data_IF_327749831210
#
_entry.id   IF_327749831210
#
_cell.length_a   1.000
_cell.length_b   1.000
_cell.length_c   1.000
_cell.angle_alpha   90.00
_cell.angle_beta   90.00
_cell.angle_gamma   90.00
#
_symmetry.space_group_name_H-M   'P 1'
#
loop_
_entity.id
_entity.type
_entity.pdbx_description
1 polymer ?
#
# COMPACT_ATOMS: atom_id res chain seq x y z
N UNK A 1 -17.86 -0.96 33.30
CA UNK A 1 -18.57 -0.55 33.54
C UNK A 1 -18.60 0.64 32.55
N UNK A 2 -19.72 0.98 31.54
CA UNK A 2 -20.03 1.72 30.66
C UNK A 2 -20.85 2.89 31.27
N UNK A 3 -20.16 3.97 31.27
CA UNK A 3 -20.40 5.21 31.64
C UNK A 3 -22.03 5.77 30.57
N UNK A 4 -23.11 5.77 31.40
CA UNK A 4 -24.36 5.65 31.16
C UNK A 4 -24.45 7.90 30.99
N UNK A 5 -24.91 8.10 29.78
CA UNK A 5 -25.15 9.58 29.51
C UNK A 5 -26.17 9.83 30.38
N UNK A 6 -27.03 11.14 30.32
CA UNK A 6 -27.75 11.92 31.13
C UNK A 6 -29.08 11.38 30.54
N UNK A 7 -28.95 10.73 29.12
CA UNK A 7 -30.24 9.77 28.30
C UNK A 7 -30.24 8.94 28.46
N UNK A 8 -29.55 8.00 29.55
CA UNK A 8 -29.61 6.53 29.46
C UNK A 8 -29.22 5.85 28.24
N UNK A 9 -28.55 6.51 27.65
CA UNK A 9 -27.76 5.84 25.93
C UNK A 9 -26.20 5.33 26.72
N UNK A 10 -25.70 4.22 26.21
CA UNK A 10 -24.47 3.41 26.65
C UNK A 10 -23.57 4.22 25.89
N UNK A 11 -22.66 4.95 26.52
CA UNK A 11 -21.58 5.55 26.15
C UNK A 11 -20.25 4.90 25.73
N UNK A 12 -19.57 4.79 24.67
CA UNK A 12 -18.57 3.76 24.00
C UNK A 12 -17.65 5.21 23.92
N UNK A 13 -16.67 4.92 24.71
CA UNK A 13 -15.10 6.18 24.52
C UNK A 13 -14.69 5.96 23.16
N UNK A 14 -14.69 7.49 22.76
CA UNK A 14 -14.08 7.68 21.23
C UNK A 14 -13.44 8.30 21.93
N UNK A 15 -12.19 7.87 22.55
CA UNK A 15 -11.02 9.18 23.01
C UNK A 15 -9.86 7.74 23.01
N UNK A 16 -10.01 8.00 21.81
CA UNK A 16 -7.57 6.75 21.36
C UNK A 16 -7.07 8.64 21.51
N UNK A 17 -6.33 8.45 22.48
CA UNK A 17 -5.19 9.31 22.93
C UNK A 17 -5.27 10.92 22.78
N UNK A 18 -6.19 11.56 23.90
CA UNK A 18 -5.83 12.48 24.63
C UNK A 18 -5.06 12.29 25.67
N UNK A 19 -3.62 12.51 25.91
CA UNK A 19 -2.85 12.04 27.28
C UNK A 19 -2.60 13.71 28.10
N UNK A 20 -3.00 13.56 29.64
CA UNK A 20 -2.86 15.33 29.85
C UNK A 20 -1.98 15.06 30.67
N UNK A 21 -1.46 16.04 31.53
CA UNK A 21 -0.14 15.58 32.72
C UNK A 21 -1.34 15.26 33.82
N UNK A 22 -0.25 14.77 34.48
CA UNK A 22 -0.65 13.96 36.10
C UNK A 22 -0.81 15.36 36.93
N UNK A 23 -2.25 15.95 37.04
CA UNK A 23 -2.06 17.42 37.80
C UNK A 23 -2.72 18.27 37.26
N UNK A 24 -3.73 18.37 35.59
CA UNK A 24 -4.49 18.90 35.48
C UNK A 24 -6.14 18.30 35.44
N UNK A 25 -6.72 19.26 36.57
CA UNK A 25 -8.62 19.17 36.97
C UNK A 25 -9.19 19.86 36.68
N UNK A 26 -8.50 20.45 35.52
CA UNK A 26 -9.91 21.21 34.61
C UNK A 26 -10.59 20.63 33.75
N UNK A 27 -11.84 20.60 33.72
CA UNK A 27 -12.99 19.97 32.56
C UNK A 27 -12.52 20.73 30.92
N UNK A 28 -11.82 20.32 30.46
CA UNK A 28 -11.48 20.38 28.90
C UNK A 28 -12.86 20.00 28.52
N UNK A 29 -13.79 20.81 27.24
CA UNK A 29 -14.74 20.95 26.74
C UNK A 29 -14.31 20.52 25.65
N UNK A 30 -14.23 19.22 25.41
CA UNK A 30 -14.09 17.99 24.39
C UNK A 30 -14.92 18.53 23.36
N UNK A 31 -14.83 19.01 22.42
CA UNK A 31 -15.84 19.07 21.69
C UNK A 31 -15.78 17.57 20.49
N UNK A 32 -17.13 16.86 20.58
CA UNK A 32 -16.75 15.69 20.08
C UNK A 32 -17.27 16.21 18.58
N UNK A 33 -16.16 15.68 17.59
CA UNK A 33 -16.85 15.92 16.12
C UNK A 33 -17.76 15.09 15.84
N UNK A 34 -18.89 15.37 15.03
CA UNK A 34 -19.71 14.63 14.79
C UNK A 34 -20.02 14.50 13.39
N UNK A 35 -18.69 14.64 12.71
CA UNK A 35 -18.84 13.94 11.36
C UNK A 35 -18.03 12.37 10.88
N UNK A 36 -18.66 12.00 10.10
CA UNK A 36 -18.36 10.22 9.86
C UNK A 36 -16.90 9.72 10.15
N UNK A 37 -16.60 9.04 10.38
CA UNK A 37 -15.34 8.39 9.85
C UNK A 37 -15.29 7.88 8.86
N UNK A 38 -15.35 8.44 7.56
CA UNK A 38 -15.26 7.96 6.35
C UNK A 38 -14.10 6.94 5.73
N UNK A 39 -13.01 6.90 6.21
CA UNK A 39 -11.98 6.20 6.49
C UNK A 39 -11.68 4.54 6.33
N UNK A 40 -13.42 4.01 7.52
CA UNK A 40 -13.50 2.77 8.14
C UNK A 40 -13.55 2.09 6.56
N UNK A 41 -14.61 2.56 6.01
CA UNK A 41 -14.74 1.54 5.24
C UNK A 41 -13.95 1.24 3.58
N UNK A 42 -12.64 2.37 3.40
CA UNK A 42 -11.65 2.22 2.44
C UNK A 42 -10.94 1.49 3.23
N UNK A 43 -10.12 1.48 4.60
CA UNK A 43 -9.39 0.38 5.30
C UNK A 43 -9.81 -0.65 5.31
N UNK A 44 -11.14 -1.23 5.34
CA UNK A 44 -11.64 -2.70 5.09
C UNK A 44 -11.16 -2.83 3.80
N UNK A 45 -11.43 -2.23 2.43
CA UNK A 45 -11.33 -2.97 1.61
C UNK A 45 -9.88 -2.91 1.18
N UNK A 46 -9.00 -1.83 1.71
CA UNK A 46 -7.47 -1.87 1.22
C UNK A 46 -7.31 -3.65 1.94
N UNK A 47 -7.21 -3.41 3.26
CA UNK A 47 -7.04 -4.54 4.17
C UNK A 47 -7.40 -6.11 3.20
N UNK A 48 -8.51 -6.28 2.58
CA UNK A 48 -9.19 -6.99 1.81
C UNK A 48 -8.37 -7.57 0.95
N UNK A 49 -8.07 -6.36 0.31
CA UNK A 49 -7.00 -6.62 -0.94
C UNK A 49 -5.67 -6.97 -0.88
N UNK A 50 -4.85 -6.44 0.42
CA UNK A 50 -3.87 -6.79 1.11
C UNK A 50 -3.30 -8.00 1.39
N UNK A 51 -4.25 -9.09 2.00
CA UNK A 51 -4.52 -9.74 2.48
C UNK A 51 -4.95 -11.11 1.16
N UNK A 52 -5.18 -10.44 0.13
CA UNK A 52 -6.09 -11.70 -1.05
C UNK A 52 -4.83 -11.80 -2.32
N UNK A 53 -4.29 -10.37 -2.60
CA UNK A 53 -3.93 -10.18 -4.00
C UNK A 53 -1.97 -10.83 -3.89
N UNK A 54 -1.31 -11.25 -2.21
CA UNK A 54 -0.16 -11.94 -2.67
C UNK A 54 -0.84 -13.77 -3.02
N UNK A 55 -1.62 -13.72 -2.50
CA UNK A 55 -2.38 -15.69 -3.15
C UNK A 55 -3.05 -15.64 -4.17
N UNK A 56 -3.06 -14.60 -5.12
CA UNK A 56 -3.75 -14.88 -6.60
C UNK A 56 -2.91 -15.33 -7.34
N UNK A 57 -3.34 -16.09 -8.61
CA UNK A 57 -2.63 -16.60 -9.69
C UNK A 57 -1.12 -15.53 -9.54
N UNK A 58 -1.52 -14.45 -9.81
CA UNK A 58 -0.82 -13.34 -10.35
C UNK A 58 0.70 -13.53 -9.21
N UNK A 59 -0.16 -13.29 -7.53
CA UNK A 59 0.71 -12.69 -6.63
C UNK A 59 1.76 -14.03 -6.46
N UNK A 60 1.49 -15.46 -6.75
CA UNK A 60 1.67 -16.55 -6.21
C UNK A 60 2.83 -16.69 -7.32
N UNK A 61 2.93 -16.51 -9.21
CA UNK A 61 3.90 -16.44 -10.05
C UNK A 61 4.83 -15.19 -9.37
N UNK A 62 4.50 -14.12 -9.43
CA UNK A 62 5.56 -12.92 -9.00
C UNK A 62 6.64 -13.87 -7.54
N UNK A 63 5.96 -14.11 -6.36
CA UNK A 63 6.35 -14.92 -5.77
C UNK A 63 7.36 -15.52 -5.94
N UNK A 64 7.25 -16.72 -6.49
CA UNK A 64 7.55 -17.64 -7.54
C UNK A 64 9.26 -17.18 -7.97
N UNK A 65 8.65 -16.42 -8.71
CA UNK A 65 10.08 -15.71 -9.83
C UNK A 65 11.09 -14.92 -8.48
N UNK A 66 10.29 -14.45 -7.62
CA UNK A 66 11.30 -13.58 -6.88
C UNK A 66 12.03 -14.12 -5.87
N UNK A 67 11.35 -16.34 -5.42
CA UNK A 67 12.09 -16.80 -4.29
C UNK A 67 12.92 -17.92 -5.39
N UNK A 68 13.36 -17.05 -6.74
CA UNK A 68 14.21 -17.90 -7.30
C UNK A 68 15.79 -18.01 -6.70
N UNK A 69 16.20 -18.85 -6.32
CA UNK A 69 17.88 -18.80 -5.69
C UNK A 69 18.86 -19.18 -6.54
N UNK A 70 19.92 -18.78 -6.87
CA UNK A 70 20.67 -19.09 -8.42
C UNK A 70 21.62 -19.81 -7.48
N UNK A 71 21.86 -19.01 -6.10
CA UNK A 71 23.02 -20.05 -5.02
C UNK A 71 22.74 -21.62 -4.72
N UNK A 72 21.28 -21.71 -4.22
CA UNK A 72 21.27 -23.09 -4.02
C UNK A 72 20.74 -23.46 -5.54
N UNK A 73 20.98 -23.38 -6.54
CA UNK A 73 20.75 -24.10 -7.45
C UNK A 73 21.81 -24.63 -8.19
N UNK A 74 23.15 -24.02 -7.82
CA UNK A 74 24.60 -23.99 -8.02
C UNK A 74 24.56 -25.36 -6.61
N UNK A 75 24.37 -24.83 -5.77
CA UNK A 75 24.73 -25.94 -4.51
C UNK A 75 23.85 -27.48 -4.93
N UNK A 76 22.78 -27.61 -5.62
CA UNK A 76 22.11 -28.68 -5.62
C UNK A 76 22.47 -29.40 -6.82
N UNK A 77 23.25 -28.35 -7.96
CA UNK A 77 23.87 -29.13 -9.50
C UNK A 77 25.19 -29.82 -9.11
N UNK A 78 25.98 -29.03 -7.79
CA UNK A 78 27.08 -29.33 -7.56
C UNK A 78 27.01 -30.48 -6.62
N UNK A 79 26.21 -30.90 -6.24
CA UNK A 79 25.53 -32.18 -5.53
C UNK A 79 25.55 -33.42 -6.04
N UNK A 80 25.14 -33.24 -7.34
CA UNK A 80 24.34 -34.11 -8.59
C UNK A 80 25.60 -35.25 -8.86
N UNK A 81 25.40 -36.74 -8.75
CA UNK A 81 26.05 -37.57 -9.94
C UNK A 81 26.83 -37.36 -11.07
N UNK A 82 27.92 -37.87 -11.50
CA UNK A 82 28.73 -36.96 -12.41
C UNK A 82 27.91 -37.32 -13.85
N UNK A 83 27.04 -38.30 -13.81
CA UNK A 83 26.08 -38.55 -15.43
C UNK A 83 25.07 -37.43 -15.50
N UNK A 84 24.25 -36.45 -14.06
CA UNK A 84 23.73 -35.97 -14.28
C UNK A 84 24.40 -34.26 -15.30
N UNK A 85 25.80 -34.47 -14.92
CA UNK A 85 26.23 -33.10 -14.99
C UNK A 85 26.96 -33.23 -16.91
N UNK A 86 25.97 -34.23 -17.09
CA UNK A 86 26.73 -34.00 -18.83
C UNK A 86 26.68 -33.07 -19.64
N UNK A 87 25.50 -32.20 -18.94
CA UNK A 87 25.18 -30.91 -20.27
C UNK A 87 26.08 -29.76 -19.86
N UNK A 88 27.01 -29.68 -19.08
CA UNK A 88 26.94 -28.76 -18.35
C UNK A 88 26.27 -28.00 -17.32
N UNK A 89 27.00 -26.98 -16.47
CA UNK A 89 26.03 -26.13 -15.73
C UNK A 89 24.95 -25.04 -16.80
N UNK A 90 23.68 -25.00 -16.12
CA UNK A 90 23.08 -23.69 -16.78
C UNK A 90 23.27 -22.62 -16.01
N UNK A 91 23.28 -21.58 -16.81
CA UNK A 91 24.02 -20.26 -16.14
C UNK A 91 22.37 -19.49 -15.45
N UNK A 92 22.50 -20.03 -13.78
CA UNK A 92 21.84 -19.91 -13.09
C UNK A 92 21.30 -18.33 -12.54
N UNK A 93 22.57 -17.26 -13.02
CA UNK A 93 21.91 -16.13 -12.71
C UNK A 93 21.83 -15.62 -13.78
N UNK A 94 22.37 -16.10 -14.95
CA UNK A 94 20.71 -15.22 -15.92
C UNK A 94 19.93 -15.70 -15.67
N UNK A 95 19.23 -17.03 -15.88
CA UNK A 95 17.86 -17.83 -15.48
C UNK A 95 17.28 -16.48 -13.93
N UNK A 96 18.18 -16.46 -12.78
CA UNK A 96 17.58 -15.60 -11.96
C UNK A 96 17.23 -14.49 -12.07
N UNK A 97 17.86 -13.67 -13.45
CA UNK A 97 17.86 -12.28 -14.11
C UNK A 97 16.29 -12.22 -14.62
N UNK A 98 16.10 -13.59 -15.61
CA UNK A 98 14.56 -13.61 -16.31
C UNK A 98 13.87 -14.07 -15.89
N UNK A 99 13.48 -14.34 -14.18
CA UNK A 99 12.56 -14.84 -13.37
C UNK A 99 12.79 -13.16 -13.04
N UNK A 100 13.51 -12.49 -12.18
CA UNK A 100 13.30 -11.34 -11.81
C UNK A 100 12.38 -10.17 -13.04
N UNK A 101 12.93 -10.45 -14.21
CA UNK A 101 12.60 -9.23 -14.79
C UNK A 101 10.83 -10.25 -14.60
N UNK A 102 10.34 -11.25 -15.00
CA UNK A 102 9.00 -11.35 -15.27
C UNK A 102 8.01 -11.34 -13.97
N UNK A 103 9.05 -11.40 -12.93
CA UNK A 103 8.44 -10.99 -11.79
C UNK A 103 8.01 -9.33 -11.53
N UNK A 104 8.77 -8.47 -12.40
CA UNK A 104 8.78 -6.94 -12.45
C UNK A 104 7.52 -7.11 -13.46
N UNK A 105 7.32 -7.58 -14.42
CA UNK A 105 6.55 -7.35 -15.58
C UNK A 105 4.91 -8.11 -14.95
N UNK A 106 5.03 -8.84 -14.40
CA UNK A 106 3.78 -9.00 -14.06
C UNK A 106 3.50 -8.48 -12.96
N UNK A 107 4.29 -7.83 -11.93
CA UNK A 107 3.95 -6.96 -10.67
C UNK A 107 3.80 -5.83 -11.57
N UNK A 108 4.08 -4.92 -12.24
CA UNK A 108 3.62 -3.74 -13.65
C UNK A 108 2.27 -4.19 -14.17
N UNK A 109 1.62 -5.08 -15.06
CA UNK A 109 0.63 -5.59 -15.29
C UNK A 109 -0.50 -6.09 -14.09
N UNK A 110 -0.28 -5.36 -12.93
CA UNK A 110 -1.11 -5.60 -11.95
C UNK A 110 -1.73 -3.77 -10.97
N UNK A 111 0.04 -3.37 -11.09
CA UNK A 111 -0.53 -1.95 -10.18
C UNK A 111 -0.53 -1.16 -11.16
N UNK A 112 0.04 -0.75 -12.83
CA UNK A 112 -0.36 -0.22 -13.37
C UNK A 112 -1.66 0.70 -13.72
N UNK A 113 -1.50 1.98 -13.80
CA UNK A 113 -2.93 2.78 -13.94
C UNK A 113 -3.99 2.01 -15.06
N UNK A 114 -5.32 1.61 -14.26
CA UNK A 114 -6.71 0.80 -15.02
C UNK A 114 -6.48 -0.45 -14.97
N UNK A 115 -4.96 -0.87 -14.29
CA UNK A 115 -5.34 -2.60 -13.85
C UNK A 115 -5.80 -3.08 -12.95
N UNK A 116 -5.74 -4.46 -12.10
CA UNK A 116 -6.55 -4.77 -11.29
C UNK A 116 -6.23 -4.42 -10.00
N UNK A 117 -4.70 -4.07 -9.45
CA UNK A 117 -3.96 -3.74 -8.49
C UNK A 117 -4.24 -2.05 -8.04
N UNK A 118 -4.48 -1.45 -9.03
CA UNK A 118 -5.27 -0.10 -9.38
C UNK A 118 -6.33 0.57 -8.78
N UNK A 119 -6.16 0.60 -7.21
CA UNK A 119 -7.02 0.44 -6.48
C UNK A 119 -7.72 2.38 -6.39
N UNK A 120 -6.75 3.10 -6.68
CA UNK A 120 -6.99 4.68 -6.75
C UNK A 120 -9.04 4.99 -7.27
N UNK A 121 -8.93 4.64 -8.23
CA UNK A 121 -10.45 4.65 -9.01
C UNK A 121 -11.44 3.90 -8.39
N UNK A 122 -11.26 2.83 -7.94
CA UNK A 122 -11.97 2.08 -7.09
C UNK A 122 -12.69 2.69 -5.98
N UNK A 123 -11.27 3.20 -4.80
CA UNK A 123 -11.77 4.00 -3.84
C UNK A 123 -12.37 5.50 -4.12
N UNK A 124 -11.67 5.75 -5.47
CA UNK A 124 -12.84 7.34 -5.62
C UNK A 124 -14.09 7.18 -6.22
N UNK A 125 -14.71 5.94 -6.73
CA UNK A 125 -15.99 5.09 -6.79
C UNK A 125 -16.52 5.01 -5.54
N UNK A 126 -15.87 4.42 -5.21
CA UNK A 126 -16.86 4.08 -3.46
C UNK A 126 -17.16 5.07 -2.46
N UNK A 127 -16.07 6.18 -2.51
CA UNK A 127 -16.49 7.08 -2.35
C UNK A 127 -17.46 8.26 -2.44
N UNK A 128 -18.01 8.62 -3.92
CA UNK A 128 -18.59 8.72 -4.74
C UNK A 128 -19.95 8.45 -4.34
N UNK A 129 -20.16 7.05 -4.89
CA UNK A 129 -21.15 6.28 -4.42
C UNK A 129 -21.97 6.10 -3.25
N UNK A 130 -20.98 6.49 -2.01
CA UNK A 130 -21.66 6.62 -0.06
C UNK A 130 -21.92 8.08 -0.58
N UNK A 131 -21.77 9.13 -1.44
CA UNK A 131 -22.07 10.39 -0.73
C UNK A 131 -21.08 11.08 -0.14
N UNK A 132 -19.47 10.90 -0.16
CA UNK A 132 -18.47 11.14 1.34
C UNK A 132 -17.63 11.72 0.21
N UNK A 133 -17.75 11.81 -1.21
CA UNK A 133 -16.34 12.28 -1.30
C UNK A 133 -15.74 13.96 -1.60
N UNK A 134 -15.18 14.14 -0.17
CA UNK A 134 -14.87 15.44 0.02
C UNK A 134 -13.32 15.95 -0.59
N UNK A 135 -13.56 16.14 -2.04
CA UNK A 135 -12.11 16.14 -2.66
C UNK A 135 -11.32 15.25 -2.18
N UNK A 136 -11.34 13.84 -2.20
CA UNK A 136 -10.73 13.00 -1.70
C UNK A 136 -10.39 13.13 -0.14
N UNK A 137 -10.47 13.97 0.07
CA UNK A 137 -10.03 13.60 1.63
C UNK A 137 -11.26 12.64 2.47
N UNK A 138 -10.81 11.80 3.79
CA UNK A 138 -11.40 10.91 5.07
C UNK A 138 -11.20 11.32 5.59
N UNK A 139 -12.44 11.23 6.43
CA UNK A 139 -12.09 11.16 7.80
C UNK A 139 -11.61 10.03 8.17
N UNK A 140 -10.87 10.03 9.59
CA UNK A 140 -10.51 9.50 10.81
C UNK A 140 -9.79 10.12 12.06
N UNK A 141 -10.79 9.86 13.15
CA UNK A 141 -10.14 10.37 14.48
C UNK A 141 -10.52 11.76 14.57
N UNK A 142 -9.22 12.64 14.40
CA UNK A 142 -8.73 13.62 14.59
C UNK A 142 -7.94 14.21 12.90
N UNK A 143 -7.93 13.72 12.04
CA UNK A 143 -7.46 14.04 11.16
C UNK A 143 -8.25 13.59 9.49
N UNK A 144 -8.08 14.25 8.66
CA UNK A 144 -8.13 14.00 7.37
C UNK A 144 -6.82 13.09 6.38
N UNK A 145 -7.38 12.55 5.67
CA UNK A 145 -6.75 11.19 5.01
C UNK A 145 -6.87 11.63 3.91
N UNK A 146 -5.49 12.22 2.68
CA UNK A 146 -6.10 11.67 1.39
C UNK A 146 -5.75 10.58 0.77
N UNK A 147 -6.93 9.88 -0.09
CA UNK A 147 -7.32 8.98 -0.57
C UNK A 147 -6.24 8.28 -1.46
N UNK A 148 -5.16 8.76 -1.93
CA UNK A 148 -3.86 8.35 -2.64
C UNK A 148 -3.20 7.15 -1.47
N UNK A 149 -2.72 7.66 -0.03
CA UNK A 149 -2.35 6.80 0.65
C UNK A 149 -2.58 5.38 0.39
N UNK A 150 -4.04 5.03 0.56
CA UNK A 150 -4.51 3.60 0.51
C UNK A 150 -3.75 2.79 -0.66
N UNK A 151 -3.87 2.74 -1.56
CA UNK A 151 -3.32 2.75 -2.73
C UNK A 151 -1.52 2.02 -2.81
N UNK A 152 -0.85 3.26 -1.77
CA UNK A 152 0.19 3.33 -2.15
C UNK A 152 0.78 2.07 -0.89
N UNK A 153 -0.01 2.18 0.31
CA UNK A 153 0.23 1.53 1.52
C UNK A 153 -0.11 -0.26 1.24
N UNK A 154 -0.82 -0.48 0.46
CA UNK A 154 -1.28 -1.73 -0.46
C UNK A 154 -0.04 -2.12 -1.06
N UNK A 155 0.53 -1.13 -2.23
CA UNK A 155 1.59 -1.69 -3.17
C UNK A 155 3.05 -1.60 -2.29
N UNK A 156 3.04 -1.05 -1.27
CA UNK A 156 4.10 -1.18 -0.40
C UNK A 156 3.75 -2.77 0.33
N UNK A 157 2.84 -2.84 1.15
CA UNK A 157 2.92 -4.33 1.58
C UNK A 157 2.68 -5.72 1.07
N UNK A 158 1.85 -5.35 -0.30
CA UNK A 158 1.83 -6.51 -1.13
C UNK A 158 2.82 -7.00 -2.37
N UNK A 159 3.65 -5.65 -2.72
CA UNK A 159 5.23 -5.98 -2.84
C UNK A 159 6.26 -6.50 -1.98
N UNK A 160 5.90 -6.15 -0.72
CA UNK A 160 7.07 -7.01 0.09
C UNK A 160 6.54 -8.78 0.67
N UNK A 161 5.43 -8.43 0.41
CA UNK A 161 4.63 -10.02 0.69
C UNK A 161 4.67 -11.04 -0.69
N UNK A 162 4.79 -10.51 -2.17
CA UNK A 162 5.37 -11.17 -3.24
C UNK A 162 6.75 -11.22 -3.23
N UNK A 163 7.46 -10.92 -2.46
CA UNK A 163 9.22 -10.87 -2.32
C UNK A 163 9.72 -9.53 -2.94
N UNK A 164 9.81 -8.47 -3.37
CA UNK A 164 10.13 -7.43 -3.62
C UNK A 164 10.49 -6.82 -2.47
N UNK A 165 12.21 -6.08 -2.56
CA UNK A 165 12.90 -5.80 -1.38
C UNK A 165 12.18 -4.29 -1.10
N UNK A 166 12.46 -3.82 0.10
CA UNK A 166 11.87 -1.90 0.15
C UNK A 166 12.93 -1.01 -1.03
N UNK A 167 13.93 -1.42 -1.23
CA UNK A 167 14.90 -0.43 -2.72
C UNK A 167 14.04 -0.91 -3.72
N UNK A 168 13.68 -2.04 -4.18
CA UNK A 168 12.79 -2.34 -5.45
C UNK A 168 11.21 -1.27 -5.54
N UNK A 169 11.05 -1.22 -4.25
CA UNK A 169 9.38 -0.96 -3.87
C UNK A 169 9.68 0.99 -3.93
N UNK A 170 10.84 1.15 -3.29
CA UNK A 170 10.72 2.83 -3.34
C UNK A 170 11.91 3.59 -4.56
N UNK A 171 12.35 2.65 -4.87
CA UNK A 171 13.57 2.79 -6.56
C UNK A 171 12.99 3.21 -7.70
N UNK A 172 12.09 2.23 -8.03
CA UNK A 172 11.16 2.63 -8.90
C UNK A 172 11.93 1.58 -10.44
N UNK A 173 13.03 1.77 -10.30
CA UNK A 173 14.13 1.51 -11.93
C UNK A 173 13.62 0.81 -12.32
N UNK A 174 13.96 -1.20 -11.73
CA UNK A 174 13.76 -2.30 -12.44
C UNK A 174 12.06 -2.10 -12.50
N UNK A 175 10.79 -1.78 -12.12
CA UNK A 175 9.64 -1.60 -13.02
C UNK A 175 9.30 -0.38 -14.25
N UNK A 176 10.26 0.60 -14.13
CA UNK A 176 10.58 1.89 -15.40
C UNK A 176 10.77 0.99 -16.13
N UNK A 177 11.93 0.04 -16.30
CA UNK A 177 12.37 -0.50 -17.45
C UNK A 177 10.95 -2.26 -17.98
N UNK A 178 10.29 -2.60 -16.88
CA UNK A 178 9.62 -3.63 -16.93
C UNK A 178 8.54 -2.94 -17.61
N UNK A 179 7.68 -1.87 -17.32
CA UNK A 179 6.69 -0.77 -17.72
C UNK A 179 7.34 -0.89 -19.30
N UNK A 180 8.65 -0.08 -19.68
CA UNK A 180 8.60 0.16 -21.00
C UNK A 180 8.93 -1.08 -21.79
N UNK A 181 9.47 -2.18 -21.41
CA UNK A 181 8.58 -3.26 -22.59
C UNK A 181 7.30 -3.99 -22.66
N UNK A 182 6.60 -4.32 -21.40
CA UNK A 182 5.55 -4.25 -21.20
C UNK A 182 4.25 -3.31 -22.30
N UNK A 183 4.68 -1.93 -22.35
CA UNK A 183 3.96 -0.85 -22.76
C UNK A 183 4.51 -1.51 -24.38
N UNK A 184 5.40 -1.51 -24.74
CA UNK A 184 5.88 -2.03 -26.21
C UNK A 184 5.06 -3.34 -26.59
N UNK A 185 4.76 -3.94 -25.47
CA UNK A 185 4.43 -5.35 -26.07
C UNK A 185 3.00 -5.75 -25.99
N UNK A 186 2.09 -4.98 -25.19
CA UNK A 186 0.27 -4.83 -25.33
C UNK A 186 -0.03 -3.34 -26.09
N UNK A 187 0.68 -3.18 -26.55
CA UNK A 187 0.69 -1.72 -27.51
C UNK A 187 0.33 -2.46 -28.94
N UNK A 188 1.01 -3.66 -29.04
CA UNK A 188 1.77 -4.20 -30.49
C UNK A 188 0.06 -5.30 -30.12
N UNK A 189 -0.93 -5.21 -29.04
CA UNK A 189 -1.89 -6.04 -29.19
C UNK A 189 -2.92 -4.98 -28.92
N UNK A 190 -3.17 -3.52 -29.04
CA UNK A 190 -3.87 -2.68 -28.54
C UNK A 190 -4.45 -2.37 -27.75
N UNK A 191 -4.17 -2.76 -26.07
CA UNK A 191 -4.62 -3.31 -25.12
C UNK A 191 -4.14 -2.06 -23.78
N UNK A 192 -3.49 -1.02 -23.74
CA UNK A 192 -2.47 -0.27 -22.67
C UNK A 192 -3.77 0.77 -22.66
N UNK A 193 -3.89 1.28 -22.09
CA UNK A 193 -4.67 2.50 -21.24
C UNK A 193 -4.30 3.99 -21.49
N UNK A 194 -4.11 5.40 -21.64
CA UNK A 194 -3.89 6.52 -21.55
C UNK A 194 -3.17 6.50 -20.37
N UNK A 195 -1.88 6.94 -19.54
CA UNK A 195 -1.10 6.79 -18.76
C UNK A 195 -1.57 8.12 -18.34
N UNK A 196 -2.22 8.05 -17.07
CA UNK A 196 -2.54 9.71 -16.19
C UNK A 196 -1.48 10.45 -15.91
N UNK A 197 -0.88 11.18 -16.80
CA UNK A 197 -0.07 12.20 -16.37
C UNK A 197 -0.39 12.99 -15.51
N UNK A 198 -0.06 12.77 -13.67
CA UNK A 198 -0.58 13.62 -13.10
C UNK A 198 0.42 15.06 -13.36
N UNK A 199 -0.06 16.42 -13.35
CA UNK A 199 0.61 17.25 -14.04
C UNK A 199 1.74 17.46 -13.04
N UNK A 200 1.53 17.29 -11.74
CA UNK A 200 2.77 17.26 -10.38
C UNK A 200 3.68 16.56 -10.32
N UNK A 201 3.62 15.52 -10.80
CA UNK A 201 4.06 13.88 -10.51
C UNK A 201 4.77 13.41 -11.57
N UNK A 202 4.51 13.36 -13.44
CA UNK A 202 5.45 13.17 -14.14
C UNK A 202 4.77 12.08 -14.30
N UNK A 203 5.52 10.72 -15.26
CA UNK A 203 4.76 9.71 -15.69
C UNK A 203 5.03 8.23 -14.78
N UNK A 204 4.29 7.61 -14.59
CA UNK A 204 4.41 6.43 -13.99
C UNK A 204 5.57 5.43 -14.59
N UNK A 205 6.26 4.75 -13.76
CA UNK A 205 6.32 4.26 -11.98
C UNK A 205 7.09 5.67 -11.64
N UNK A 206 8.22 6.70 -11.67
CA UNK A 206 8.33 7.90 -11.02
C UNK A 206 7.72 8.76 -10.40
N UNK A 207 6.30 8.97 -11.15
CA UNK A 207 5.72 9.66 -10.26
C UNK A 207 5.73 9.39 -8.45
N UNK A 208 5.76 7.78 -7.98
CA UNK A 208 5.87 6.87 -7.00
C UNK A 208 6.87 8.01 -6.07
N UNK A 209 7.50 8.83 -6.57
CA UNK A 209 8.97 9.46 -6.14
C UNK A 209 8.60 10.67 -4.62
N UNK A 210 7.74 10.73 -4.66
CA UNK A 210 6.98 12.02 -3.48
C UNK A 210 7.12 11.69 -2.38
N UNK A 211 7.50 12.43 -1.38
CA UNK A 211 7.40 12.03 0.25
C UNK A 211 6.40 11.23 0.62
N UNK A 212 5.16 11.80 0.31
CA UNK A 212 3.98 11.67 0.51
C UNK A 212 3.81 9.91 0.22
N UNK A 213 4.07 9.76 -0.96
CA UNK A 213 3.88 8.26 -1.54
C UNK A 213 4.87 7.26 -0.69
N UNK A 214 6.31 7.61 -0.87
CA UNK A 214 7.17 7.37 -0.10
C UNK A 214 6.88 6.80 1.43
N UNK A 215 6.45 8.18 2.13
CA UNK A 215 5.82 7.84 3.53
C UNK A 215 4.81 6.30 3.48
N UNK A 216 3.89 6.57 2.58
CA UNK A 216 2.82 5.65 2.43
C UNK A 216 3.15 3.86 2.19
N UNK A 217 4.32 3.97 0.84
CA UNK A 217 4.55 2.63 0.72
C UNK A 217 5.50 2.14 1.87
N UNK A 218 6.39 2.69 2.44
CA UNK A 218 7.72 2.41 4.14
C UNK A 218 6.38 2.01 4.50
N UNK A 219 5.23 2.93 5.11
CA UNK A 219 3.87 2.16 6.22
C UNK A 219 3.54 0.76 5.76
N UNK A 220 2.96 0.69 4.37
CA UNK A 220 2.67 -0.95 4.20
C UNK A 220 4.28 -1.88 3.86
N UNK A 221 5.33 -1.39 3.65
CA UNK A 221 6.20 -2.35 4.16
C UNK A 221 6.48 -2.77 5.38
N UNK A 222 6.94 -1.49 6.41
CA UNK A 222 6.73 -2.13 8.00
C UNK A 222 5.39 -2.72 7.88
N UNK A 223 4.23 -2.62 7.87
CA UNK A 223 2.90 -3.25 7.93
C UNK A 223 3.84 -5.05 7.70
N UNK A 224 3.67 -5.23 7.04
CA UNK A 224 3.94 -6.24 6.43
C UNK A 224 5.42 -7.34 6.94
N UNK A 225 6.17 -6.33 7.58
CA UNK A 225 7.37 -6.75 8.17
C UNK A 225 6.85 -7.02 10.09
N UNK A 226 6.59 -5.99 10.68
CA UNK A 226 5.92 -6.10 11.90
C UNK A 226 4.81 -6.87 12.31
N UNK A 227 3.55 -7.20 11.45
CA UNK A 227 2.57 -7.44 11.71
C UNK A 227 2.23 -8.91 10.89
N UNK A 228 2.23 -10.00 11.97
CA UNK A 228 1.41 -11.16 11.42
C UNK A 228 0.65 -11.11 10.27
N UNK A 229 0.55 -11.46 9.03
CA UNK A 229 -0.46 -11.62 7.82
C UNK A 229 -2.62 -12.01 8.14
N UNK A 230 -2.17 -12.89 9.28
CA UNK A 230 -3.45 -12.82 10.09
C UNK A 230 -3.93 -12.01 10.98
N UNK A 231 -2.94 -11.52 11.88
CA UNK A 231 -3.36 -10.17 12.81
C UNK A 231 -3.62 -8.71 11.93
N UNK A 232 -3.26 -8.77 10.62
CA UNK A 232 -3.74 -7.46 10.10
C UNK A 232 -4.76 -7.60 9.97
N UNK A 233 -5.67 -6.30 10.43
CA UNK A 233 -6.80 -5.76 10.54
C UNK A 233 -6.95 -3.89 10.20
N UNK A 234 -8.65 -3.55 9.74
CA UNK A 234 -8.60 -2.26 9.50
C UNK A 234 -8.54 -1.52 10.43
N UNK A 235 -8.65 -1.65 11.70
CA UNK A 235 -8.75 -1.46 12.88
C UNK A 235 -6.93 -1.03 13.17
N UNK A 236 -6.53 -2.01 13.35
CA UNK A 236 -5.05 -1.50 12.93
C UNK A 236 -3.83 -0.67 12.18
N UNK A 237 -4.33 -1.33 10.75
CA UNK A 237 -4.51 -0.20 9.78
C UNK A 237 -4.55 1.43 10.32
N UNK A 238 -5.93 1.39 10.55
CA UNK A 238 -6.37 2.87 11.08
C UNK A 238 -5.29 3.37 12.15
N UNK A 239 -5.23 2.59 13.12
CA UNK A 239 -4.17 3.29 14.11
C UNK A 239 -2.82 3.35 13.61
N UNK A 240 -2.47 2.72 12.45
CA UNK A 240 -0.59 3.28 12.28
C UNK A 240 -0.91 4.35 11.73
N UNK A 241 -1.39 4.72 10.78
CA UNK A 241 -1.89 5.96 9.97
C UNK A 241 -2.17 6.85 11.32
N UNK A 242 -2.99 6.74 11.96
CA UNK A 242 -2.22 8.00 12.86
C UNK A 242 -1.57 8.41 13.87
N UNK A 243 -0.41 7.14 13.83
CA UNK A 243 0.96 7.46 14.49
C UNK A 243 1.86 8.22 12.99
N UNK A 244 1.37 8.66 12.38
CA UNK A 244 2.49 8.96 11.25
C UNK A 244 2.35 10.16 11.14
N UNK A 245 3.60 10.83 11.43
CA UNK A 245 3.72 12.52 12.01
C UNK A 245 3.03 13.21 10.72
N UNK A 246 2.91 14.60 11.40
CA UNK A 246 3.09 15.46 10.67
C UNK A 246 3.91 16.76 10.17
N UNK A 247 4.42 16.34 8.89
CA UNK A 247 3.71 16.57 7.58
C UNK A 247 3.55 15.08 7.00
N UNK A 248 2.57 14.77 6.71
CA UNK A 248 3.06 13.51 6.06
C UNK A 248 2.88 13.67 4.40
N UNK A 249 3.87 14.57 3.68
CA UNK A 249 4.71 14.50 2.66
C UNK A 249 5.56 16.19 2.66
N UNK A 250 5.82 16.87 1.87
CA UNK A 250 6.29 17.58 1.95
C UNK A 250 6.05 19.46 2.40
N UNK A 251 4.72 18.93 2.59
CA UNK A 251 3.99 20.06 3.33
C UNK A 251 3.76 21.26 2.26
N UNK A 252 2.90 22.21 2.85
CA UNK A 252 2.12 22.97 2.51
C UNK A 252 0.64 22.71 1.59
N UNK A 253 0.68 22.60 0.28
CA UNK A 253 -0.42 21.63 -0.93
C UNK A 253 -0.24 19.97 -0.59
N UNK A 254 1.36 19.49 -0.82
CA UNK A 254 1.87 19.04 -0.87
C UNK A 254 1.67 17.29 0.63
N UNK A 255 0.64 17.14 0.80
CA UNK A 255 -0.18 16.56 2.39
C UNK A 255 -1.01 15.89 2.18
N UNK A 256 -0.63 14.30 2.70
CA UNK A 256 -1.53 13.03 2.59
C UNK A 256 -2.55 13.08 4.08
N UNK A 257 -1.65 14.01 4.99
CA UNK A 257 -2.49 13.82 6.11
C UNK A 257 -2.56 15.17 7.05
N UNK A 258 -3.83 16.04 7.52
CA UNK A 258 -3.92 17.15 7.97
C UNK A 258 -5.31 16.94 9.04
N UNK A 259 -5.17 17.96 10.60
CA UNK A 259 -5.74 18.00 11.36
C UNK A 259 -7.44 17.90 10.38
N UNK A 260 -8.35 17.15 10.62
CA UNK A 260 -9.61 17.48 10.97
C UNK A 260 -10.46 19.14 11.23
N UNK A 261 -11.14 19.33 10.19
CA UNK A 261 -11.57 20.36 10.59
C UNK A 261 -13.25 20.13 10.17
N UNK A 262 -13.54 20.61 11.78
CA UNK A 262 -15.43 19.68 12.39
C UNK A 262 -16.22 21.36 11.29
N UNK A 263 -17.24 20.50 10.29
CA UNK A 263 -18.10 21.42 10.27
C UNK A 263 -18.85 21.97 11.25
N UNK A 264 -19.32 23.04 11.38
CA UNK A 264 -20.23 23.87 12.45
C UNK A 264 -21.88 23.37 12.05
#
# INVERSE_FOLDING_TARGET
MNAKGSNGTSMQLEAIHETKPVGEREPRIVRVCRDSNDAIPVAQYIVTEMKKNPFTPEGKKITSANLFDPAAEVEQWNAQPWHAKLGGMPDYYSIATGHKLAAYQIWTMQVAPGQPWDHKPIIKAMLIQRGIFRKGWQRYAQYDYFYDIWSNIHYGYVGTAVGFSSNELLGGAGLAQALSDAKYDLHKKRQWPTMQHHPENGAWPNSADDVQDHISIQLGIDLYTSIKPNALSADLLLSEITFVELPWGSGGDNHAKRLHQCHS
#
